data_IF_599213033559
#
_entry.id   IF_599213033559
#
_cell.length_a   1.000
_cell.length_b   1.000
_cell.length_c   1.000
_cell.angle_alpha   90.00
_cell.angle_beta   90.00
_cell.angle_gamma   90.00
#
_symmetry.space_group_name_H-M   'P 1'
#
loop_
_entity.id
_entity.type
_entity.pdbx_description
1 polymer ?
#
# COMPACT_ATOMS: atom_id res chain seq x y z
N UNK A 1 -3.83 13.26 -11.49
CA UNK A 1 -3.57 12.61 -10.75
C UNK A 1 -4.36 11.18 -10.63
N UNK A 2 -3.43 10.01 -10.81
CA UNK A 2 -3.62 9.01 -11.11
C UNK A 2 -3.78 8.44 -9.60
N UNK A 3 -4.81 7.88 -9.04
CA UNK A 3 -4.78 7.00 -7.84
C UNK A 3 -5.26 5.65 -8.15
N UNK A 4 -3.57 5.13 -7.10
CA UNK A 4 -3.06 3.92 -7.22
C UNK A 4 -3.55 2.70 -6.15
N UNK A 5 -3.89 1.86 -6.59
CA UNK A 5 -4.34 0.31 -5.63
C UNK A 5 -2.79 -0.17 -5.80
N UNK A 6 -3.01 -0.91 -4.59
CA UNK A 6 -1.22 -1.77 -4.39
C UNK A 6 -1.74 -3.08 -3.63
N UNK A 7 -1.47 -3.84 -4.59
CA UNK A 7 -1.85 -5.25 -3.78
C UNK A 7 -0.47 -5.87 -3.20
N UNK A 8 -0.64 -6.65 -1.66
CA UNK A 8 0.26 -6.98 -0.71
C UNK A 8 0.19 -8.31 -0.38
N UNK A 9 1.02 -9.12 -0.37
CA UNK A 9 0.73 -10.47 0.25
C UNK A 9 1.62 -10.90 1.77
N UNK A 10 2.74 -9.69 2.21
CA UNK A 10 3.69 -9.79 3.17
C UNK A 10 4.52 -8.87 3.61
N UNK A 11 5.53 -8.85 3.73
CA UNK A 11 6.41 -7.47 4.26
C UNK A 11 6.25 -6.12 3.85
N UNK A 12 5.73 -5.82 2.79
CA UNK A 12 5.61 -4.59 1.75
C UNK A 12 7.05 -3.78 1.55
N UNK A 13 7.79 -4.13 1.62
CA UNK A 13 9.18 -3.41 1.34
C UNK A 13 8.99 -2.24 0.08
N UNK A 14 8.08 -3.49 -0.59
CA UNK A 14 8.15 -2.49 -2.25
C UNK A 14 7.54 -1.08 -2.09
N UNK A 15 5.94 -1.62 -1.14
CA UNK A 15 4.95 -0.93 -1.15
C UNK A 15 5.96 0.44 0.01
N UNK A 16 6.75 0.30 0.83
CA UNK A 16 7.92 1.19 1.62
C UNK A 16 8.74 2.31 0.65
N UNK A 17 9.05 1.83 -0.05
CA UNK A 17 9.93 2.64 -1.20
C UNK A 17 9.08 3.24 -2.01
N UNK A 18 7.55 3.12 -2.38
CA UNK A 18 6.76 3.29 -3.53
C UNK A 18 5.96 4.74 -2.02
N UNK A 19 5.78 4.36 -1.10
CA UNK A 19 5.13 5.39 -0.10
C UNK A 19 5.73 6.30 0.18
N UNK A 20 7.42 6.30 0.31
CA UNK A 20 8.10 7.27 0.74
C UNK A 20 8.62 7.85 -0.66
N UNK A 21 8.72 7.09 -1.91
CA UNK A 21 9.37 8.36 -2.83
C UNK A 21 7.70 9.14 -3.29
N UNK A 22 6.55 8.93 -2.92
CA UNK A 22 5.49 9.72 -2.68
C UNK A 22 5.88 11.04 -2.01
N UNK A 23 6.17 10.38 -0.86
CA UNK A 23 6.60 11.82 0.32
C UNK A 23 7.57 12.69 -0.30
N UNK A 24 8.49 11.86 -0.63
CA UNK A 24 9.56 13.05 -1.55
C UNK A 24 9.20 13.97 -2.25
N UNK A 25 8.23 13.55 -3.18
CA UNK A 25 7.39 14.26 -4.27
C UNK A 25 7.85 13.69 -5.94
N UNK A 26 8.53 12.23 -5.69
CA UNK A 26 9.03 11.92 -6.77
C UNK A 26 7.64 11.38 -8.19
N UNK A 27 6.70 11.33 -7.48
CA UNK A 27 5.90 10.79 -7.66
C UNK A 27 4.45 12.05 -7.90
N UNK A 28 4.60 13.10 -8.92
CA UNK A 28 3.79 14.05 -8.50
C UNK A 28 2.33 13.90 -9.45
N UNK A 29 2.02 12.58 -10.47
CA UNK A 29 1.03 12.31 -10.97
C UNK A 29 0.45 11.24 -10.48
N UNK A 30 1.17 10.65 -8.83
CA UNK A 30 0.92 9.47 -8.69
C UNK A 30 0.49 9.45 -7.38
N UNK A 31 -0.62 9.01 -6.41
CA UNK A 31 -1.49 8.74 -5.61
C UNK A 31 -1.78 7.28 -5.08
N UNK A 32 -0.81 6.82 -3.93
CA UNK A 32 -1.15 5.73 -3.24
C UNK A 32 -2.40 5.92 -2.36
N UNK A 33 -3.90 5.19 -2.80
CA UNK A 33 -5.27 6.04 -2.14
C UNK A 33 -5.67 4.31 -1.20
N UNK A 34 -5.01 3.01 -1.79
CA UNK A 34 -5.41 1.87 -1.12
C UNK A 34 -4.72 0.83 -0.93
N UNK A 35 -4.34 0.25 -0.33
CA UNK A 35 -3.63 -1.09 0.06
C UNK A 35 -4.43 -2.09 0.46
N UNK A 36 -4.13 -3.70 -0.40
CA UNK A 36 -5.22 -4.27 -0.34
C UNK A 36 -3.95 -5.85 -0.17
N UNK A 37 -4.70 -6.32 1.04
CA UNK A 37 -4.01 -7.52 1.22
C UNK A 37 -4.45 -9.22 1.14
N UNK A 38 -3.96 -9.83 0.28
CA UNK A 38 -4.72 -11.57 0.36
C UNK A 38 -5.17 -11.91 1.76
N UNK A 39 -4.60 -11.68 2.75
CA UNK A 39 -4.59 -12.09 4.50
C UNK A 39 -3.96 -11.15 5.38
N UNK A 40 -4.91 -11.30 6.25
CA UNK A 40 -4.57 -10.51 7.32
C UNK A 40 -3.16 -10.31 8.31
N UNK A 41 -2.94 -9.50 8.64
CA UNK A 41 -1.53 -9.56 9.71
C UNK A 41 -0.58 -9.61 9.16
N UNK A 42 -0.55 -9.05 7.85
CA UNK A 42 0.44 -8.44 6.76
C UNK A 42 1.08 -7.99 7.25
N UNK A 43 2.46 -7.40 7.42
CA UNK A 43 3.37 -6.01 7.94
C UNK A 43 2.94 -4.85 6.95
N UNK A 44 2.48 -4.76 5.59
CA UNK A 44 2.36 -3.90 4.58
C UNK A 44 1.11 -3.23 4.89
N UNK A 45 0.16 -3.86 5.39
CA UNK A 45 -1.16 -3.09 5.81
C UNK A 45 -0.51 -1.68 6.84
N UNK A 46 0.29 -2.29 7.89
CA UNK A 46 1.15 -1.29 9.04
C UNK A 46 1.30 -0.43 8.53
N UNK A 47 2.58 -0.40 7.76
CA UNK A 47 2.81 0.67 6.34
C UNK A 47 2.23 1.38 6.43
N UNK A 48 0.92 0.63 5.20
CA UNK A 48 -0.32 1.44 4.99
C UNK A 48 -0.69 2.83 5.19
N UNK A 49 -0.96 2.15 6.76
CA UNK A 49 -1.56 2.66 8.13
C UNK A 49 -0.80 4.35 7.96
N UNK A 50 0.79 3.71 8.70
CA UNK A 50 1.53 4.50 8.90
C UNK A 50 1.78 6.23 8.22
N UNK A 51 1.20 6.10 6.98
CA UNK A 51 1.16 6.62 5.80
C UNK A 51 -0.12 7.31 5.02
N UNK A 52 -1.14 7.08 6.31
CA UNK A 52 -2.66 7.48 6.44
C UNK A 52 -2.90 6.73 5.09
N UNK A 53 -2.54 6.15 4.30
CA UNK A 53 -3.26 5.41 3.08
C UNK A 53 -4.71 4.27 3.65
N UNK A 54 -5.73 4.18 2.98
CA UNK A 54 -6.84 3.09 3.28
C UNK A 54 -6.26 2.07 3.05
N UNK A 55 -6.59 0.81 3.70
CA UNK A 55 -6.38 -0.52 3.67
C UNK A 55 -7.38 -1.14 4.05
N UNK A 56 -7.50 -2.42 3.05
CA UNK A 56 -8.41 -3.61 3.04
C UNK A 56 -7.90 -4.75 2.86
N UNK A 57 -8.39 -6.44 3.52
CA UNK A 57 -8.07 -7.12 3.35
C UNK A 57 -9.22 -8.04 2.62
N UNK A 58 -8.65 -8.73 1.29
CA UNK A 58 -9.53 -9.85 0.62
C UNK A 58 -8.39 -11.20 0.87
N UNK A 59 -9.36 -11.73 1.79
CA UNK A 59 -8.76 -13.39 2.06
C UNK A 59 -8.95 -13.92 0.63
N UNK A 60 -7.79 -15.03 0.40
CA UNK A 60 -7.51 -15.71 -0.66
C UNK A 60 -8.66 -16.96 -0.63
N UNK A 61 -9.89 -16.69 -2.03
CA UNK A 61 -10.38 -18.04 -1.64
C UNK A 61 -10.24 -19.45 -1.80
N UNK A 62 -9.64 -20.54 -0.82
CA UNK A 62 -9.51 -21.54 -0.77
C UNK A 62 -10.23 -22.62 -1.57
#
# INVERSE_FOLDING_TARGET
MKRIAVLVSGGGTNLQAILESERRGENPNGQVVLVVASKPGVYALTRAENFGVKTAVVPRKN
#
